data_IF_732279688447
#
_entry.id   IF_732279688447
#
_cell.length_a   1.000
_cell.length_b   1.000
_cell.length_c   1.000
_cell.angle_alpha   90.00
_cell.angle_beta   90.00
_cell.angle_gamma   90.00
#
_symmetry.space_group_name_H-M   'P 1'
#
loop_
_entity.id
_entity.type
_entity.pdbx_description
1 polymer ?
#
# COMPACT_ATOMS: atom_id res chain seq x y z
N UNK A 1 -8.35 7.70 -12.42
CA UNK A 1 -6.83 6.74 -12.15
C UNK A 1 -6.85 5.90 -11.80
N UNK A 2 -6.11 4.91 -12.42
CA UNK A 2 -6.09 3.01 -12.09
C UNK A 2 -5.71 2.97 -10.90
N UNK A 3 -6.23 2.40 -10.18
CA UNK A 3 -6.39 1.73 -8.78
C UNK A 3 -6.96 0.26 -8.85
N UNK A 4 -6.24 -0.51 -7.73
CA UNK A 4 -6.49 -1.79 -7.30
C UNK A 4 -8.20 -1.54 -6.50
N UNK A 5 -9.17 -2.30 -7.60
CA UNK A 5 -10.51 -2.33 -6.72
C UNK A 5 -11.49 -3.51 -5.97
N UNK A 6 -10.27 -4.68 -6.21
CA UNK A 6 -10.28 -6.21 -5.93
C UNK A 6 -10.77 -6.35 -4.52
N UNK A 7 -10.49 -7.61 -3.70
CA UNK A 7 -11.07 -7.95 -2.37
C UNK A 7 -9.35 -7.35 -1.74
N UNK A 8 -9.51 -6.36 -0.60
CA UNK A 8 -8.36 -6.28 0.32
C UNK A 8 -7.53 -7.20 1.24
N UNK A 9 -8.76 -7.97 1.69
CA UNK A 9 -7.98 -9.57 2.37
C UNK A 9 -7.74 -10.17 1.73
N UNK A 10 -7.58 -10.59 0.57
CA UNK A 10 -7.16 -11.34 -0.57
C UNK A 10 -5.53 -10.80 -0.42
N UNK A 11 -5.27 -9.36 -0.29
CA UNK A 11 -4.43 -9.07 -0.06
C UNK A 11 -2.92 -8.83 0.95
N UNK A 12 -4.22 -8.56 2.07
CA UNK A 12 -3.39 -8.77 3.45
C UNK A 12 -2.69 -10.63 3.53
N UNK A 13 -3.89 -11.78 3.39
CA UNK A 13 -3.94 -13.19 3.37
C UNK A 13 -2.38 -13.29 2.74
N UNK A 14 -2.03 -12.82 1.29
CA UNK A 14 -1.25 -13.24 0.70
C UNK A 14 0.56 -12.85 1.47
N UNK A 15 0.20 -11.72 2.12
CA UNK A 15 1.81 -11.12 2.71
C UNK A 15 1.63 -11.43 4.36
N UNK A 16 0.51 -12.27 4.59
CA UNK A 16 0.58 -12.67 6.19
C UNK A 16 0.29 -12.10 6.84
N UNK A 17 0.40 -10.39 6.55
CA UNK A 17 0.17 -9.10 7.76
C UNK A 17 -0.55 -8.11 7.45
N UNK A 18 -1.00 -7.70 8.39
CA UNK A 18 -2.31 -6.09 7.87
C UNK A 18 -1.13 -5.37 7.03
N UNK A 19 -2.05 -4.80 6.27
CA UNK A 19 -1.43 -3.70 5.19
C UNK A 19 -2.46 -2.82 5.30
N UNK A 20 -2.95 -2.57 6.55
CA UNK A 20 -3.88 -1.15 6.63
C UNK A 20 -5.08 -1.12 6.05
N UNK A 21 -5.61 -1.72 4.80
CA UNK A 21 -5.82 -1.51 3.91
C UNK A 21 -7.68 -1.31 4.18
N UNK A 22 -8.11 -1.46 5.72
CA UNK A 22 -9.33 -1.71 5.86
C UNK A 22 -9.24 -1.08 7.25
N UNK A 23 -10.47 -0.30 8.04
CA UNK A 23 -10.53 0.58 8.20
C UNK A 23 -10.32 -0.30 9.84
N UNK A 24 -9.90 0.31 10.62
CA UNK A 24 -9.28 -0.18 12.25
C UNK A 24 -10.58 -0.18 12.87
N UNK A 25 -11.80 0.12 13.05
CA UNK A 25 -12.97 -0.54 13.53
C UNK A 25 -13.49 -1.63 13.90
N UNK A 26 -12.73 -2.38 13.12
CA UNK A 26 -12.78 -4.41 13.44
C UNK A 26 -11.46 -4.65 13.52
N UNK A 27 -11.15 -5.37 14.27
CA UNK A 27 -9.27 -5.94 14.00
C UNK A 27 -9.55 -6.87 12.42
N UNK A 28 -8.15 -6.62 12.54
CA UNK A 28 -8.34 -7.53 10.98
C UNK A 28 -8.91 -8.84 10.98
N UNK A 29 -8.52 -10.18 12.22
CA UNK A 29 -8.66 -10.80 12.83
C UNK A 29 -9.90 -11.53 12.20
N UNK A 30 -10.87 -10.78 12.83
CA UNK A 30 -12.54 -10.83 12.83
C UNK A 30 -12.82 -10.65 11.40
N UNK A 31 -12.18 -10.03 10.70
CA UNK A 31 -12.62 -9.83 8.77
C UNK A 31 -11.93 -10.36 7.92
N UNK A 32 -10.51 -11.01 8.35
CA UNK A 32 -10.08 -11.92 7.32
C UNK A 32 -9.21 -13.17 7.97
N UNK A 33 -9.22 -14.07 7.61
CA UNK A 33 -8.39 -15.13 7.99
C UNK A 33 -6.85 -15.11 7.50
N UNK A 34 -6.02 -14.63 8.00
CA UNK A 34 -4.74 -14.30 7.66
C UNK A 34 -3.52 -15.18 7.54
N UNK A 35 -4.18 -16.78 8.57
CA UNK A 35 -3.49 -17.72 8.84
C UNK A 35 -3.70 -18.52 7.20
N UNK A 36 -4.60 -18.07 5.97
CA UNK A 36 -4.60 -18.96 5.27
C UNK A 36 -4.29 -18.02 4.13
N UNK A 37 -3.22 -18.32 3.21
CA UNK A 37 -2.89 -17.96 1.87
C UNK A 37 -3.87 -17.78 1.05
N UNK A 38 -4.60 -17.14 0.12
CA UNK A 38 -5.33 -17.06 -0.85
C UNK A 38 -5.18 -18.11 -1.99
N UNK A 39 -6.75 -18.59 -2.75
CA UNK A 39 -6.30 -19.36 -3.42
C UNK A 39 -6.87 -20.63 -3.07
N UNK A 40 -7.04 -21.51 -4.28
CA UNK A 40 -7.57 -23.14 -3.67
C UNK A 40 -5.92 -23.81 -2.96
N UNK A 41 -5.23 -23.63 -3.44
CA UNK A 41 -4.00 -24.49 -2.69
C UNK A 41 -3.43 -23.79 -1.44
N UNK A 42 -4.05 -22.65 -1.17
CA UNK A 42 -3.39 -21.45 0.48
C UNK A 42 -2.83 -22.44 1.40
N UNK A 43 -3.80 -23.47 1.64
CA UNK A 43 -2.88 -24.65 2.85
C UNK A 43 -2.20 -25.21 2.98
N UNK A 44 -1.85 -25.76 1.12
CA UNK A 44 -0.66 -26.56 1.14
C UNK A 44 0.47 -25.75 0.26
N UNK A 45 0.91 -24.65 1.02
CA UNK A 45 2.13 -23.73 1.04
C UNK A 45 3.03 -23.83 1.52
N UNK A 46 3.66 -25.32 1.81
CA UNK A 46 5.01 -25.57 2.59
C UNK A 46 6.59 -25.31 1.70
N UNK A 47 6.64 -25.06 0.42
CA UNK A 47 7.45 -24.50 -0.12
C UNK A 47 8.69 -23.54 0.43
N UNK A 48 9.71 -23.85 0.45
CA UNK A 48 11.18 -23.49 1.15
C UNK A 48 10.81 -21.84 -0.51
N UNK A 49 11.03 -20.64 0.31
CA UNK A 49 10.81 -19.11 -0.76
C UNK A 49 12.18 -19.22 -0.75
N UNK A 50 12.32 -18.58 -2.16
CA UNK A 50 13.80 -18.66 -2.46
C UNK A 50 13.80 -16.58 -1.99
N UNK A 51 15.58 -16.39 -1.95
CA UNK A 51 15.68 -14.74 -1.76
C UNK A 51 14.86 -14.29 -2.45
N UNK A 52 14.91 -14.24 -3.57
CA UNK A 52 14.20 -13.60 -4.71
C UNK A 52 12.87 -13.65 -4.47
N UNK A 53 12.28 -14.48 -4.21
CA UNK A 53 10.70 -14.43 -3.38
C UNK A 53 10.72 -13.90 -2.52
N UNK A 54 11.33 -13.56 -1.54
CA UNK A 54 11.66 -12.74 -0.43
C UNK A 54 11.44 -11.52 -0.41
N UNK A 55 12.58 -11.03 -1.73
CA UNK A 55 12.76 -9.32 -2.10
C UNK A 55 11.42 -9.40 -2.73
N UNK A 56 10.50 -9.92 -3.66
CA UNK A 56 9.39 -9.82 -4.16
C UNK A 56 8.46 -9.56 -3.28
N UNK A 57 8.36 -10.47 -2.24
CA UNK A 57 6.91 -10.04 -1.34
C UNK A 57 7.16 -8.65 -0.76
N UNK A 58 8.43 -8.19 -0.01
CA UNK A 58 8.35 -7.26 0.63
C UNK A 58 8.06 -5.80 -0.37
N UNK A 59 8.81 -6.21 -1.64
CA UNK A 59 8.19 -4.88 -2.86
C UNK A 59 6.56 -5.18 -3.25
N UNK A 60 6.16 -6.00 -3.27
CA UNK A 60 5.02 -6.09 -3.09
C UNK A 60 4.25 -5.51 -2.06
N UNK A 61 4.24 -6.19 -0.90
CA UNK A 61 3.65 -5.52 0.57
C UNK A 61 3.72 -3.90 0.43
N UNK A 62 4.93 -3.41 0.23
CA UNK A 62 5.21 -1.79 0.24
C UNK A 62 4.35 -1.52 -0.79
N UNK A 63 3.95 -1.58 -1.62
CA UNK A 63 3.24 -1.69 -2.83
C UNK A 63 1.92 -1.07 -2.78
N UNK A 64 1.68 -2.49 -1.87
CA UNK A 64 0.27 -2.38 -1.38
C UNK A 64 -0.57 -1.30 -0.20
N UNK A 65 0.47 -1.36 0.29
CA UNK A 65 0.23 -0.34 2.07
C UNK A 65 -0.02 0.70 1.48
N UNK A 66 0.54 1.21 0.21
CA UNK A 66 0.71 2.75 -0.26
C UNK A 66 -0.86 2.65 -1.53
N UNK A 67 -1.16 1.65 -1.80
CA UNK A 67 -1.87 1.45 -2.75
C UNK A 67 -1.40 1.29 -4.40
N UNK A 68 -0.42 1.31 -4.70
CA UNK A 68 0.37 1.79 -6.26
C UNK A 68 0.44 0.46 -6.99
N UNK A 69 0.17 1.07 -7.96
CA UNK A 69 0.65 0.07 -9.32
C UNK A 69 1.86 -0.04 -10.16
N UNK A 70 2.59 -1.09 -10.20
CA UNK A 70 3.75 -1.24 -10.59
C UNK A 70 4.55 -0.24 -10.81
N UNK A 71 3.67 0.11 -12.77
CA UNK A 71 4.60 1.40 -13.12
C UNK A 71 4.98 2.37 -12.47
N UNK A 72 3.33 3.00 -11.66
CA UNK A 72 4.11 4.21 -10.26
C UNK A 72 4.86 4.06 -9.44
N UNK A 73 5.18 2.74 -9.23
CA UNK A 73 5.97 2.30 -8.25
C UNK A 73 7.90 2.21 -8.56
N UNK A 74 7.71 2.31 -9.71
CA UNK A 74 9.00 1.76 -10.60
C UNK A 74 9.84 3.16 -10.95
N UNK A 75 8.79 4.23 -10.81
CA UNK A 75 9.09 6.14 -11.10
C UNK A 75 9.78 6.21 -9.77
N UNK A 76 9.16 5.98 -8.56
CA UNK A 76 9.30 6.19 -6.82
C UNK A 76 10.72 5.65 -6.96
N UNK A 77 10.89 4.39 -7.18
CA UNK A 77 12.01 3.89 -7.07
C UNK A 77 13.36 4.27 -8.08
N UNK A 78 13.07 4.38 -9.16
CA UNK A 78 14.17 5.12 -9.93
C UNK A 78 14.54 6.44 -9.54
N UNK A 79 13.32 7.30 -9.12
CA UNK A 79 13.65 8.49 -8.53
C UNK A 79 14.22 8.59 -6.83
N UNK A 80 14.28 7.79 -6.40
CA UNK A 80 14.70 7.40 -5.12
C UNK A 80 16.19 6.68 -4.85
N UNK A 81 16.46 6.02 -6.30
CA UNK A 81 17.94 5.40 -6.62
C UNK A 81 18.63 7.10 -6.85
N UNK A 82 18.43 7.59 -7.70
CA UNK A 82 18.90 9.01 -8.12
C UNK A 82 19.34 9.62 -7.37
N UNK A 83 18.71 9.70 -6.30
CA UNK A 83 18.90 10.68 -5.13
C UNK A 83 20.00 10.29 -3.89
N UNK A 84 20.86 11.28 -3.79
CA UNK A 84 22.15 10.81 -2.44
C UNK A 84 21.36 10.38 -1.41
N UNK A 85 21.64 9.14 -1.24
CA UNK A 85 21.75 8.24 0.47
C UNK A 85 21.16 7.54 -0.30
N UNK A 86 20.50 6.51 0.76
CA UNK A 86 20.18 5.17 1.12
C UNK A 86 18.66 5.57 0.20
N UNK A 87 18.85 4.49 -0.55
CA UNK A 87 17.63 4.22 -1.36
C UNK A 87 16.20 3.91 -1.45
N UNK A 88 16.87 3.12 0.14
CA UNK A 88 15.11 2.88 0.52
C UNK A 88 14.70 3.77 1.77
N UNK A 89 15.29 4.41 2.11
CA UNK A 89 15.31 6.10 3.03
C UNK A 89 14.36 6.51 1.73
N UNK A 90 15.03 7.19 1.19
CA UNK A 90 14.31 7.97 0.13
C UNK A 90 12.85 7.48 -0.68
N UNK A 91 13.13 6.13 -1.20
CA UNK A 91 11.33 5.49 -1.57
C UNK A 91 11.00 5.43 -0.41
N UNK A 92 11.09 5.52 0.54
CA UNK A 92 9.90 5.77 1.88
C UNK A 92 9.60 7.33 2.36
N UNK A 93 10.59 7.94 2.30
CA UNK A 93 10.42 9.56 2.68
C UNK A 93 9.80 9.98 1.04
N UNK A 94 9.56 9.55 -0.16
CA UNK A 94 9.00 10.13 -1.32
C UNK A 94 7.45 9.38 -1.18
N UNK A 95 7.48 8.25 -0.74
CA UNK A 95 5.80 7.74 -0.80
C UNK A 95 5.28 8.21 0.45
N UNK A 96 6.22 8.55 1.80
CA UNK A 96 5.41 9.08 3.20
C UNK A 96 4.57 10.55 2.50
N UNK A 97 5.60 11.22 1.38
CA UNK A 97 5.28 12.31 1.19
C UNK A 97 3.76 12.46 0.24
N UNK A 98 3.38 11.56 -0.30
CA UNK A 98 2.26 11.78 -1.35
C UNK A 98 1.12 12.56 -0.49
N UNK A 99 0.33 13.11 -1.20
CA UNK A 99 -0.93 13.53 -0.75
C UNK A 99 -1.92 12.67 0.11
N UNK A 100 -2.27 11.70 -0.50
CA UNK A 100 -3.22 11.02 0.03
C UNK A 100 -2.77 10.26 1.31
N UNK A 101 -1.53 9.85 1.20
CA UNK A 101 -0.79 9.46 2.26
C UNK A 101 -0.87 10.56 3.31
N UNK A 102 -1.02 11.52 3.82
CA UNK A 102 -0.62 12.42 4.04
C UNK A 102 -1.60 13.12 5.18
N UNK A 103 -2.88 12.97 3.87
CA UNK A 103 -4.46 13.27 4.53
C UNK A 103 -4.40 11.90 5.16
N UNK A 104 -4.60 10.39 4.50
CA UNK A 104 -4.46 9.61 5.42
C UNK A 104 -3.52 9.95 6.99
N UNK A 105 -3.00 9.66 7.55
CA UNK A 105 -1.82 10.41 8.19
C UNK A 105 -2.55 11.48 9.28
N UNK A 106 -3.45 12.45 8.64
CA UNK A 106 -3.84 13.95 9.44
C UNK A 106 -5.20 13.17 9.79
N UNK A 107 -5.56 11.63 10.05
CA UNK A 107 -6.77 11.06 10.16
C UNK A 107 -8.14 11.60 9.52
N UNK A 108 -8.15 12.63 7.90
CA UNK A 108 -9.28 12.57 7.34
C UNK A 108 -9.92 11.42 6.66
N UNK A 109 -9.29 10.54 6.77
CA UNK A 109 -9.36 9.30 5.79
C UNK A 109 -9.13 8.20 6.94
N UNK A 110 -10.13 6.86 7.19
CA UNK A 110 -9.84 5.91 8.07
C UNK A 110 -8.94 4.88 7.16
N UNK A 111 -8.67 4.90 5.96
CA UNK A 111 -7.82 4.10 5.21
C UNK A 111 -7.12 5.06 3.90
N UNK A 112 -5.99 4.89 3.51
CA UNK A 112 -5.42 5.23 2.01
C UNK A 112 -6.29 5.62 0.66
N UNK A 113 -7.53 4.80 0.75
CA UNK A 113 -8.00 4.44 -0.37
C UNK A 113 -9.04 5.60 -0.23
N UNK A 114 -9.62 5.57 1.30
CA UNK A 114 -10.57 6.96 1.33
C UNK A 114 -9.89 8.15 1.33
N UNK A 115 -9.08 8.31 1.69
CA UNK A 115 -8.20 9.31 1.75
C UNK A 115 -7.84 9.91 0.40
N UNK A 116 -7.22 8.33 -0.56
CA UNK A 116 -6.95 9.39 -2.16
C UNK A 116 -8.37 9.72 -2.70
N UNK A 117 -9.32 8.66 -1.83
CA UNK A 117 -10.69 9.30 -2.74
C UNK A 117 -11.31 10.82 -2.16
N UNK A 118 -10.84 11.38 -1.32
CA UNK A 118 -11.13 12.84 -0.80
C UNK A 118 -10.00 13.65 -1.17
N UNK A 119 -8.98 13.48 -2.07
CA UNK A 119 -8.12 14.08 -2.80
C UNK A 119 -8.61 13.85 -3.91
N UNK A 120 -9.00 13.38 -4.92
CA UNK A 120 -9.68 12.51 -6.15
C UNK A 120 -10.41 13.61 -6.28
N UNK A 121 -11.60 13.72 -5.19
CA UNK A 121 -12.96 14.46 -5.09
C UNK A 121 -12.61 15.75 -5.13
N UNK A 122 -11.52 16.40 -4.76
CA UNK A 122 -11.32 18.15 -4.48
C UNK A 122 -11.97 18.40 -2.98
N UNK A 123 -12.16 17.36 -2.22
CA UNK A 123 -12.43 17.97 -1.07
C UNK A 123 -11.29 18.03 0.13
N UNK A 124 -10.39 18.16 -0.56
CA UNK A 124 -9.19 18.49 0.29
C UNK A 124 -8.20 19.94 -1.05
N UNK A 125 -7.81 20.75 -0.08
CA UNK A 125 -7.11 22.03 -0.50
C UNK A 125 -5.27 21.87 0.04
N UNK A 126 -4.63 22.13 -0.72
CA UNK A 126 -2.72 22.40 -0.35
C UNK A 126 -2.85 23.94 -0.58
N UNK A 127 -2.57 24.80 0.94
CA UNK A 127 -1.94 26.42 0.55
C UNK A 127 -3.54 27.14 -0.13
N UNK A 128 -5.07 26.58 -0.03
CA UNK A 128 -5.68 26.98 -0.77
C UNK A 128 -6.34 26.99 -2.07
N UNK A 129 -5.39 25.89 -2.78
CA UNK A 129 -5.51 25.15 -3.98
C UNK A 129 -6.03 23.88 -3.80
N UNK A 130 -6.99 23.81 -5.16
CA UNK A 130 -7.58 21.93 -5.55
C UNK A 130 -6.11 21.51 -6.14
N UNK A 131 -5.52 20.36 -5.41
CA UNK A 131 -4.48 19.52 -6.10
C UNK A 131 -4.88 18.20 -6.02
N UNK A 132 -4.03 17.40 -7.18
CA UNK A 132 -4.62 15.96 -7.57
C UNK A 132 -3.55 14.97 -6.73
N UNK A 133 -3.56 14.18 -6.80
CA UNK A 133 -2.64 13.01 -6.46
C UNK A 133 -1.35 12.63 -7.49
#
# INVERSE_FOLDING_TARGET
MARYIGPKCKLARREGTDLFLKSARRSLDSKCKLDAKPGQHGQKSGLRTSDYGKQLREKQKLRRIYGLLERQFRRYFAEASRRKGSTGENLLKLLESRLDNVVYRMGFGSTRAEARQLVSHRAITFNGEVVNI
#
